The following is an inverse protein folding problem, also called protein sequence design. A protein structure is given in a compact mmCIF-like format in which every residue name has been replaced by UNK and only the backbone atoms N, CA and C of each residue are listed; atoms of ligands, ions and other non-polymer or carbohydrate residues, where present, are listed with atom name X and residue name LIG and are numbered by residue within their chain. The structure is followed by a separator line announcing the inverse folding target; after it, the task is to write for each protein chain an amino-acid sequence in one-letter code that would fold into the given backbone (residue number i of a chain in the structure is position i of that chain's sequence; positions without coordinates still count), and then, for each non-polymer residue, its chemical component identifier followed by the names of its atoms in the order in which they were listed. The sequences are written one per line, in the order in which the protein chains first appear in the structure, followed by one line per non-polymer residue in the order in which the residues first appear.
data_IF_677861316394
#
_entry.id   IF_677861316394
#
_cell.length_a   1.000
_cell.length_b   1.000
_cell.length_c   1.000
_cell.angle_alpha   90.00
_cell.angle_beta   90.00
_cell.angle_gamma   90.00
#
_symmetry.space_group_name_H-M   'P 1'
#
loop_
_entity.id
_entity.type
_entity.pdbx_description
1 polymer ?
#
# COMPACT_ATOMS: atom_id res chain seq x y z
N UNK A 1 -30.87 -4.97 13.74
CA UNK A 1 -29.68 -4.63 14.41
C UNK A 1 -28.78 -5.77 14.75
N UNK A 2 -29.50 -7.11 15.40
CA UNK A 2 -29.07 -8.22 15.65
C UNK A 2 -28.57 -8.69 15.34
N UNK A 3 -28.79 -8.62 13.91
CA UNK A 3 -28.11 -9.45 12.68
C UNK A 3 -26.58 -8.63 12.44
N UNK A 4 -26.42 -7.50 11.94
CA UNK A 4 -25.17 -6.46 12.43
C UNK A 4 -24.25 -6.88 13.34
N UNK A 5 -25.01 -6.74 14.47
CA UNK A 5 -23.87 -7.29 15.79
C UNK A 5 -23.30 -8.35 16.10
N UNK A 6 -24.21 -9.33 15.39
CA UNK A 6 -23.60 -11.27 15.26
C UNK A 6 -22.64 -11.07 14.28
N UNK A 7 -22.79 -10.49 13.13
CA UNK A 7 -21.58 -10.28 12.42
C UNK A 7 -20.46 -9.46 12.58
N UNK A 8 -20.49 -8.57 13.33
CA UNK A 8 -19.67 -7.94 13.80
C UNK A 8 -18.92 -8.72 14.71
N UNK A 9 -19.39 -9.30 15.87
CA UNK A 9 -19.05 -10.73 16.77
C UNK A 9 -18.53 -11.25 16.25
N UNK A 10 -18.81 -11.98 14.96
CA UNK A 10 -18.12 -13.00 13.99
C UNK A 10 -16.88 -12.75 13.05
N UNK A 11 -16.92 -11.64 13.01
CA UNK A 11 -15.82 -10.90 11.89
C UNK A 11 -14.65 -10.04 12.87
N UNK A 12 -15.15 -10.14 14.20
CA UNK A 12 -14.53 -9.44 15.33
C UNK A 12 -13.28 -10.34 16.09
N UNK A 13 -12.62 -11.15 14.85
CA UNK A 13 -11.33 -12.04 15.42
C UNK A 13 -10.44 -10.80 15.47
N UNK A 14 -9.60 -11.32 16.53
CA UNK A 14 -8.40 -10.01 16.33
C UNK A 14 -7.25 -9.93 15.50
N UNK A 15 -7.59 -11.15 14.19
CA UNK A 15 -6.91 -10.82 12.93
C UNK A 15 -7.77 -9.70 12.12
N UNK A 16 -9.21 -9.72 11.96
CA UNK A 16 -9.68 -8.77 11.56
C UNK A 16 -9.45 -7.50 12.12
N UNK A 17 -9.85 -7.44 12.96
CA UNK A 17 -9.78 -5.85 13.92
C UNK A 17 -8.49 -5.14 13.50
N UNK A 18 -6.79 -6.20 13.17
CA UNK A 18 -5.79 -5.73 13.07
C UNK A 18 -5.94 -5.18 11.32
N UNK A 19 -6.57 -6.08 10.73
CA UNK A 19 -6.39 -5.65 9.56
C UNK A 19 -7.36 -4.34 9.38
N UNK A 20 -8.83 -4.18 9.64
CA UNK A 20 -9.25 -3.03 9.72
C UNK A 20 -8.65 -1.53 9.85
N UNK A 21 -7.49 -2.18 10.84
CA UNK A 21 -6.79 -0.74 11.64
C UNK A 21 -5.74 -0.30 10.81
N UNK A 22 -4.44 -1.54 10.69
CA UNK A 22 -3.76 -1.16 9.39
C UNK A 22 -3.69 -0.93 7.97
N UNK A 23 -4.90 -1.38 7.74
CA UNK A 23 -5.01 -1.50 6.35
C UNK A 23 -5.43 -0.06 5.48
N UNK A 24 -6.24 0.91 6.23
CA UNK A 24 -6.67 2.14 6.71
C UNK A 24 -5.10 3.32 6.40
N UNK A 25 -4.38 2.50 7.37
CA UNK A 25 -3.50 3.67 7.53
C UNK A 25 -2.08 3.36 7.03
N UNK A 26 -2.34 2.14 6.07
CA UNK A 26 -0.89 1.72 5.13
C UNK A 26 -1.62 2.40 3.48
N UNK A 27 -2.93 2.01 3.54
CA UNK A 27 -2.90 2.87 2.19
C UNK A 27 -3.22 4.50 2.55
N UNK A 28 -3.09 5.30 3.71
CA UNK A 28 -3.12 6.37 3.62
C UNK A 28 -1.75 6.97 3.81
N UNK A 29 -0.48 6.26 4.22
CA UNK A 29 1.15 6.10 3.90
C UNK A 29 1.29 5.95 2.63
N UNK A 30 0.79 5.11 2.15
CA UNK A 30 1.11 5.01 0.42
C UNK A 30 0.79 6.18 -0.34
N UNK A 31 -0.50 6.50 0.40
CA UNK A 31 -1.05 7.65 -0.64
C UNK A 31 -0.63 9.21 -0.63
N UNK A 32 -0.25 9.27 1.05
CA UNK A 32 0.80 10.28 1.77
C UNK A 32 1.76 10.37 0.66
N UNK A 33 3.13 9.32 0.34
CA UNK A 33 4.09 8.99 0.10
C UNK A 33 4.46 9.96 -1.55
N UNK A 34 2.82 9.89 -2.05
CA UNK A 34 3.05 10.31 -3.52
C UNK A 34 2.39 12.16 -3.50
N UNK A 35 1.99 12.26 -2.02
CA UNK A 35 1.59 14.37 -1.63
C UNK A 35 3.01 14.79 -1.20
N UNK A 36 3.96 13.85 -0.45
CA UNK A 36 4.80 14.35 -0.09
C UNK A 36 6.08 15.01 -0.48
N UNK A 37 6.44 15.96 -1.40
CA UNK A 37 7.60 16.43 -1.91
C UNK A 37 8.74 16.27 -0.89
N UNK A 38 9.42 16.04 -0.02
CA UNK A 38 10.95 15.91 -0.15
C UNK A 38 10.72 14.20 0.46
N UNK A 39 11.83 13.83 -0.25
CA UNK A 39 12.33 12.59 -0.47
C UNK A 39 12.61 12.22 0.95
N UNK A 40 13.02 12.40 2.08
CA UNK A 40 13.02 11.69 3.23
C UNK A 40 12.14 11.90 3.57
N UNK A 41 10.85 12.56 3.69
CA UNK A 41 9.72 11.72 3.96
C UNK A 41 8.23 10.84 3.56
N UNK A 42 9.02 11.10 2.59
CA UNK A 42 7.68 9.66 1.49
C UNK A 42 8.57 8.72 1.66
N UNK A 43 10.24 8.67 2.01
CA UNK A 43 11.23 6.84 2.31
C UNK A 43 10.81 6.60 4.12
N UNK A 44 10.60 7.54 4.31
CA UNK A 44 9.89 7.24 5.89
C UNK A 44 8.18 6.51 5.97
N UNK A 45 7.90 7.67 5.41
CA UNK A 45 6.34 6.47 4.60
C UNK A 45 6.56 5.61 3.68
N UNK A 46 7.03 5.23 3.16
CA UNK A 46 7.38 3.59 2.74
C UNK A 46 7.58 3.03 3.40
N UNK A 47 8.97 3.24 4.63
CA UNK A 47 8.89 2.33 5.34
C UNK A 47 8.35 1.82 6.57
N UNK A 48 7.32 2.48 6.67
CA UNK A 48 5.70 2.73 7.70
C UNK A 48 5.47 1.28 6.97
N UNK A 49 5.21 1.39 5.26
CA UNK A 49 4.20 0.53 4.55
C UNK A 49 4.51 -0.56 4.61
N UNK A 50 6.03 -1.18 4.64
CA UNK A 50 6.43 -2.33 4.25
C UNK A 50 6.58 -2.90 5.86
N UNK A 51 6.77 -1.91 6.94
CA UNK A 51 6.41 -2.10 8.35
C UNK A 51 5.26 -3.17 8.85
N UNK A 52 4.04 -2.22 8.14
CA UNK A 52 2.70 -2.67 7.66
C UNK A 52 2.22 -4.28 7.20
N UNK A 53 3.12 -4.44 6.24
CA UNK A 53 2.92 -5.32 5.07
C UNK A 53 3.71 -6.66 6.38
N UNK A 54 4.86 -6.53 6.78
CA UNK A 54 5.32 -7.61 7.90
C UNK A 54 3.66 -7.86 9.12
N UNK A 55 3.49 -7.03 9.77
CA UNK A 55 2.55 -7.23 10.70
C UNK A 55 1.11 -7.98 9.98
N UNK A 56 1.08 -7.54 8.39
CA UNK A 56 -0.18 -8.66 7.88
C UNK A 56 0.28 -10.06 7.70
N UNK A 57 1.47 -10.22 6.89
CA UNK A 57 2.47 -11.36 7.42
C UNK A 57 2.31 -12.49 8.57
N UNK A 58 2.52 -11.60 9.45
CA UNK A 58 2.50 -12.14 10.83
C UNK A 58 0.84 -12.44 11.15
N UNK A 59 0.07 -12.07 10.85
CA UNK A 59 -1.22 -11.74 11.16
C UNK A 59 -2.27 -13.38 10.22
N UNK A 60 -1.21 -13.35 9.15
CA UNK A 60 -2.02 -14.43 8.41
C UNK A 60 -0.86 -15.82 8.89
N UNK A 61 -0.28 -15.96 9.62
CA UNK A 61 0.67 -16.84 10.13
C UNK A 61 1.43 -17.43 9.01
N UNK A 62 2.12 -16.53 8.28
CA UNK A 62 3.40 -16.38 8.48
C UNK A 62 4.28 -15.49 8.63
N UNK A 63 5.07 -16.01 9.98
CA UNK A 63 5.56 -15.06 10.78
C UNK A 63 6.81 -15.14 10.47
N UNK A 64 7.50 -16.43 9.25
CA UNK A 64 8.75 -16.21 8.77
C UNK A 64 8.82 -14.97 7.93
N UNK A 65 8.11 -14.93 6.83
CA UNK A 65 7.82 -13.89 5.77
C UNK A 65 7.32 -12.66 6.47
N UNK A 66 6.96 -12.66 7.47
CA UNK A 66 7.10 -11.19 8.30
C UNK A 66 8.18 -10.85 8.68
N UNK A 67 8.79 -11.59 9.52
CA UNK A 67 10.81 -11.50 9.97
C UNK A 67 11.61 -10.71 8.68
N UNK A 68 11.47 -11.83 7.24
CA UNK A 68 11.94 -11.49 6.10
C UNK A 68 12.19 -10.08 6.12
N UNK A 69 10.93 -9.89 6.16
CA UNK A 69 10.28 -8.36 5.44
C UNK A 69 10.73 -7.59 6.33
N UNK A 70 10.77 -7.08 7.44
CA UNK A 70 11.15 -6.20 8.28
C UNK A 70 12.86 -6.09 8.30
N UNK A 71 13.64 -7.70 8.50
CA UNK A 71 15.05 -7.30 8.30
C UNK A 71 15.55 -6.98 6.68
N UNK A 72 15.14 -7.59 6.25
CA UNK A 72 15.38 -7.70 3.96
C UNK A 72 14.87 -6.51 4.33
N UNK A 73 13.74 -6.21 3.62
CA UNK A 73 13.38 -4.78 3.40
C UNK A 73 13.08 -3.77 4.08
N UNK A 74 12.77 -3.74 5.35
CA UNK A 74 12.78 -2.36 6.22
C UNK A 74 14.55 -2.06 6.87
N UNK A 75 15.10 -3.72 7.15
CA UNK A 75 16.62 -3.64 7.47
C UNK A 75 17.67 -3.05 6.66
N UNK A 76 17.74 -4.13 5.66
CA UNK A 76 18.33 -3.79 4.47
C UNK A 76 18.51 -2.92 3.63
N UNK A 77 17.34 -2.67 2.36
CA UNK A 77 17.07 -2.52 1.30
C UNK A 77 16.67 -0.37 1.79
N UNK A 78 15.83 -0.43 3.01
CA UNK A 78 15.43 0.60 3.11
C UNK A 78 16.53 1.46 3.67
N UNK A 79 17.51 1.12 4.40
CA UNK A 79 18.58 1.69 5.16
C UNK A 79 19.21 2.03 4.08
N UNK A 80 19.88 0.86 2.96
CA UNK A 80 20.74 1.60 1.96
C UNK A 80 19.86 2.37 1.11
N UNK A 81 18.46 2.44 0.97
CA UNK A 81 17.81 3.81 -0.04
C UNK A 81 18.41 5.05 0.92
N UNK A 82 17.94 4.96 2.42
CA UNK A 82 17.85 6.01 2.92
C UNK A 82 19.11 6.83 3.21
N UNK A 83 20.31 5.98 3.20
CA UNK A 83 21.95 6.19 2.85
C UNK A 83 22.01 6.52 1.93
N UNK A 84 21.82 6.10 0.44
CA UNK A 84 22.02 6.85 -0.34
C UNK A 84 21.46 8.17 -0.62
N UNK A 85 20.20 8.38 -0.16
CA UNK A 85 19.26 9.71 -0.26
C UNK A 85 19.91 10.67 0.70
N UNK A 86 20.67 10.44 1.71
CA UNK A 86 21.65 11.11 2.42
C UNK A 86 23.00 11.35 1.76
N UNK A 87 23.58 10.62 1.26
CA UNK A 87 24.44 11.00 0.68
C UNK A 87 24.65 11.68 -0.65
N UNK A 88 23.73 11.83 -1.78
CA UNK A 88 23.06 12.44 -2.50
C UNK A 88 22.85 13.83 -2.50
N UNK A 89 22.09 13.82 -0.99
CA UNK A 89 21.27 15.14 -1.10
C UNK A 89 19.96 15.28 -1.24
N UNK A 90 19.42 15.82 -0.17
CA UNK A 90 17.94 15.86 -1.12
C UNK A 90 17.49 17.30 -1.75
N UNK A 91 18.46 17.74 -2.08
CA UNK A 91 18.26 19.26 -2.49
C UNK A 91 17.51 19.26 -4.02
N UNK A 92 16.63 18.09 -4.50
CA UNK A 92 16.15 17.87 -5.66
C UNK A 92 14.68 17.53 -5.29
N UNK A 93 13.89 18.44 -4.08
CA UNK A 93 12.91 18.47 -4.21
C UNK A 93 12.23 19.81 -5.33
N UNK A 94 13.18 20.65 -6.12
CA UNK A 94 12.92 21.35 -7.18
C UNK A 94 12.31 20.75 -8.39
N UNK A 95 13.02 19.76 -8.33
CA UNK A 95 13.21 19.26 -9.81
C UNK A 95 11.70 18.43 -9.79
N UNK A 96 11.12 17.93 -8.98
CA UNK A 96 9.62 17.33 -9.01
C UNK A 96 8.44 18.15 -10.13
N UNK A 97 8.67 19.45 -9.83
CA UNK A 97 7.62 20.22 -10.73
C UNK A 97 7.36 19.79 -11.93
N UNK A 98 6.42 19.07 -12.33
CA UNK A 98 6.13 19.06 -13.91
C UNK A 98 5.89 20.61 -14.74
N UNK A 99 7.36 21.06 -15.27
CA UNK A 99 7.10 21.99 -16.21
C UNK A 99 7.00 22.08 -17.45
N UNK A 100 5.89 20.70 -17.68
CA UNK A 100 5.42 20.42 -18.95
C UNK A 100 3.81 20.54 -19.23
N UNK A 101 3.76 21.92 -19.37
CA UNK A 101 1.81 22.04 -19.70
C UNK A 101 1.17 21.26 -20.13
N UNK A 102 0.64 20.01 -19.82
CA UNK A 102 -0.65 19.13 -20.39
C UNK A 102 -0.40 17.89 -19.63
N UNK A 103 0.69 17.75 -19.06
CA UNK A 103 1.39 16.24 -18.46
C UNK A 103 0.23 15.59 -17.16
N UNK A 104 -0.37 16.84 -16.74
CA UNK A 104 -0.57 16.55 -15.57
C UNK A 104 -2.06 15.85 -15.92
N UNK A 105 -2.91 16.49 -16.71
CA UNK A 105 -4.14 15.94 -17.00
C UNK A 105 -4.32 14.58 -17.30
N UNK A 106 -3.26 14.47 -18.48
CA UNK A 106 -2.98 13.14 -19.13
C UNK A 106 -2.94 11.99 -18.25
N UNK A 107 -1.46 12.41 -17.37
CA UNK A 107 -1.16 11.14 -16.48
C UNK A 107 -2.39 11.06 -15.27
N UNK A 108 -3.21 11.86 -14.89
CA UNK A 108 -4.48 11.74 -14.64
C UNK A 108 -5.67 10.63 -14.94
N UNK A 109 -5.99 11.44 -16.46
CA UNK A 109 -6.30 10.35 -16.88
C UNK A 109 -6.51 9.01 -17.12
N UNK A 110 -4.87 8.83 -17.22
CA UNK A 110 -3.88 7.44 -17.79
C UNK A 110 -4.34 6.46 -16.41
N UNK A 111 -4.06 7.20 -15.41
CA UNK A 111 -3.94 6.71 -13.59
C UNK A 111 -5.34 5.89 -13.49
N UNK A 112 -6.05 7.20 -13.83
CA UNK A 112 -7.89 6.59 -13.27
C UNK A 112 -8.05 5.74 -14.44
N UNK A 113 -7.61 5.70 -16.08
CA UNK A 113 -8.05 4.63 -17.13
C UNK A 113 -7.77 3.09 -16.72
N UNK A 114 -6.46 3.55 -15.74
CA UNK A 114 -5.29 2.06 -15.81
C UNK A 114 -6.42 1.07 -14.36
N UNK A 115 -6.39 2.16 -13.57
CA UNK A 115 -7.21 1.82 -11.94
C UNK A 115 -8.57 1.13 -12.23
N UNK A 116 -9.55 1.83 -12.91
CA UNK A 116 -10.51 1.27 -13.34
C UNK A 116 -10.35 0.03 -14.38
N UNK A 117 -9.45 -0.47 -15.54
CA UNK A 117 -9.45 -1.26 -16.23
C UNK A 117 -8.66 -2.41 -15.10
N UNK A 118 -8.33 -2.38 -14.49
CA UNK A 118 -7.57 -2.89 -13.07
C UNK A 118 -8.88 -3.67 -12.49
N UNK A 119 -9.45 -3.08 -11.64
CA UNK A 119 -10.70 -3.22 -11.10
C UNK A 119 -11.59 -4.10 -11.65
N UNK A 120 -11.69 -3.36 -12.68
CA UNK A 120 -12.61 -3.92 -14.19
C UNK A 120 -12.30 -5.68 -14.26
N UNK A 121 -11.40 -5.93 -14.55
CA UNK A 121 -10.68 -7.54 -14.62
C UNK A 121 -10.44 -8.21 -13.51
N UNK A 122 -9.95 -7.54 -12.34
CA UNK A 122 -10.60 -8.30 -11.02
C UNK A 122 -11.79 -8.52 -10.43
N UNK A 123 -12.70 -7.81 -10.81
CA UNK A 123 -13.84 -7.71 -10.03
C UNK A 123 -14.48 -9.21 -11.93
N UNK A 124 -14.43 -8.78 -12.64
CA UNK A 124 -14.45 -10.03 -13.94
C UNK A 124 -14.15 -11.42 -13.82
N UNK A 125 -12.86 -11.27 -13.25
CA UNK A 125 -12.09 -12.87 -12.88
C UNK A 125 -12.68 -13.39 -11.07
N UNK A 126 -13.05 -12.20 -10.58
CA UNK A 126 -13.63 -13.08 -9.62
C UNK A 126 -15.32 -13.80 -9.49
N UNK A 127 -16.17 -12.80 -10.19
CA UNK A 127 -17.26 -12.98 -10.73
C UNK A 127 -17.23 -14.59 -11.81
N UNK A 128 -16.30 -14.53 -12.47
CA UNK A 128 -16.13 -15.59 -13.34
C UNK A 128 -16.06 -16.75 -12.88
N UNK A 129 -14.97 -16.89 -11.57
CA UNK A 129 -14.58 -17.90 -11.55
C UNK A 129 -15.56 -18.71 -9.73
N UNK A 130 -16.53 -17.39 -9.13
CA UNK A 130 -17.46 -17.70 -8.70
C UNK A 130 -18.69 -18.63 -9.59
N UNK A 131 -19.40 -17.81 -10.94
CA UNK A 131 -20.17 -18.52 -11.60
C UNK A 131 -19.70 -19.65 -12.35
N UNK A 132 -18.76 -20.20 -12.47
CA UNK A 132 -18.19 -21.78 -13.09
C UNK A 132 -18.07 -22.27 -11.71
N UNK A 133 -18.03 -21.98 -10.45
CA UNK A 133 -18.15 -23.46 -9.33
C UNK A 133 -19.71 -23.51 -9.41
N UNK A 134 -20.67 -22.86 -9.72
CA UNK A 134 -21.60 -23.18 -9.85
C UNK A 134 -22.76 -24.16 -11.13
N UNK A 135 -21.41 -24.55 -11.90
CA UNK A 135 -22.11 -25.24 -13.21
C UNK A 135 -21.29 -27.02 -12.54
#
# INVERSE_FOLDING_TARGET
MNFVLENIGKTATPEAVQFYIMAPLAIAAALGMLIVKKAVHSAILMAYVMLSLAFFYIAQDAPFLGIVQIVVYTGAVMMLFLFILMLVGVDTSDSLEENIPGLRPVSIIAAIGFGGLLVTLIGRATFGQIGRAHV
#
